data_IF_889575646277
#
_entry.id   IF_889575646277
#
_cell.length_a   1.000
_cell.length_b   1.000
_cell.length_c   1.000
_cell.angle_alpha   90.00
_cell.angle_beta   90.00
_cell.angle_gamma   90.00
#
_symmetry.space_group_name_H-M   'P 1'
#
loop_
_entity.id
_entity.type
_entity.pdbx_description
1 polymer ?
#
# COMPACT_ATOMS: atom_id res chain seq x y z
N UNK A 1 6.64 -0.77 -7.58
CA UNK A 1 6.98 -1.49 -6.24
C UNK A 1 8.73 -1.09 -6.29
N UNK A 2 9.30 -1.53 -4.92
CA UNK A 2 10.77 -1.31 -4.31
C UNK A 2 10.79 -2.82 -3.77
N UNK A 3 11.97 -2.96 -3.99
CA UNK A 3 12.79 -3.99 -2.86
C UNK A 3 13.67 -3.18 -1.56
N UNK A 4 13.94 -4.16 -0.59
CA UNK A 4 14.89 -3.42 0.55
C UNK A 4 15.69 -2.60 0.33
N UNK A 5 16.48 -2.73 -1.12
CA UNK A 5 17.89 -2.04 -1.16
C UNK A 5 17.22 -0.53 -2.01
N UNK A 6 16.31 -0.42 -2.09
CA UNK A 6 15.53 0.67 -2.66
C UNK A 6 15.65 0.74 -3.98
N UNK A 7 16.06 -0.34 -4.71
CA UNK A 7 15.77 -0.70 -6.30
C UNK A 7 13.92 0.21 -6.79
N UNK A 8 13.75 0.58 -7.29
CA UNK A 8 12.28 0.94 -8.03
C UNK A 8 12.02 0.34 -9.09
N UNK A 9 10.98 -0.45 -9.40
CA UNK A 9 10.61 -1.26 -10.60
C UNK A 9 9.43 -0.66 -10.92
N UNK A 10 8.55 0.03 -12.03
CA UNK A 10 7.55 0.42 -12.87
C UNK A 10 6.99 -0.99 -13.63
N UNK A 11 5.77 -0.87 -13.21
CA UNK A 11 5.07 -2.33 -14.17
C UNK A 11 4.19 -2.32 -14.57
N UNK A 12 3.96 -2.15 -15.54
CA UNK A 12 2.39 -1.55 -16.57
C UNK A 12 2.34 -3.09 -17.29
N UNK A 13 0.78 -3.57 -16.41
CA UNK A 13 0.68 -4.80 -17.27
C UNK A 13 -0.45 -4.61 -18.79
N UNK A 14 -0.05 -5.40 -19.59
CA UNK A 14 -1.03 -5.53 -20.30
C UNK A 14 -2.42 -5.08 -20.34
N UNK A 15 -2.81 -4.12 -21.40
CA UNK A 15 -4.38 -3.47 -20.77
C UNK A 15 -5.58 -4.53 -21.23
N UNK A 16 -4.82 -5.36 -21.93
CA UNK A 16 -5.79 -6.12 -22.90
C UNK A 16 -5.98 -7.32 -21.67
N UNK A 17 -5.66 -7.97 -21.42
CA UNK A 17 -5.33 -9.15 -20.14
C UNK A 17 -4.60 -8.92 -19.19
N UNK A 18 -4.03 -8.59 -18.65
CA UNK A 18 -3.25 -7.95 -17.44
C UNK A 18 -2.03 -9.25 -16.92
N UNK A 19 -2.01 -9.71 -18.23
CA UNK A 19 -0.79 -11.16 -17.30
C UNK A 19 0.57 -10.01 -16.92
N UNK A 20 0.47 -10.85 -15.82
CA UNK A 20 2.30 -10.53 -15.37
C UNK A 20 2.00 -11.37 -14.10
N UNK A 21 2.69 -12.79 -14.78
CA UNK A 21 2.75 -14.13 -13.89
C UNK A 21 4.22 -14.02 -13.29
N UNK A 22 5.23 -13.36 -13.17
CA UNK A 22 6.42 -12.64 -12.39
C UNK A 22 5.98 -11.88 -11.41
N UNK A 23 5.11 -10.61 -11.49
CA UNK A 23 4.12 -9.84 -10.31
C UNK A 23 3.14 -10.77 -9.32
N UNK A 24 2.63 -11.42 -10.19
CA UNK A 24 2.00 -12.76 -9.29
C UNK A 24 2.08 -13.74 -8.43
N UNK A 25 3.46 -14.13 -8.89
CA UNK A 25 3.67 -14.85 -8.05
C UNK A 25 4.55 -14.35 -7.00
N UNK A 26 5.28 -12.80 -7.25
CA UNK A 26 5.46 -12.46 -5.67
C UNK A 26 4.50 -11.48 -4.86
N UNK A 27 3.28 -11.41 -5.41
CA UNK A 27 2.01 -11.18 -4.79
C UNK A 27 1.57 -12.38 -3.98
N UNK A 28 1.56 -13.28 -4.70
CA UNK A 28 0.94 -14.84 -3.63
C UNK A 28 2.08 -15.46 -2.87
N UNK A 29 3.27 -14.75 -2.83
CA UNK A 29 4.33 -15.66 -2.08
C UNK A 29 3.78 -14.77 -0.67
N UNK A 30 3.78 -16.28 0.38
CA UNK A 30 3.59 -16.02 1.44
C UNK A 30 4.89 -15.92 2.45
N UNK A 31 6.14 -15.72 1.72
CA UNK A 31 7.59 -15.15 2.63
C UNK A 31 7.93 -14.19 1.95
N UNK A 32 7.12 -13.72 0.90
CA UNK A 32 7.34 -12.06 0.96
C UNK A 32 6.56 -11.01 1.40
N UNK A 33 6.83 -10.33 2.50
CA UNK A 33 6.06 -9.35 3.09
C UNK A 33 5.64 -8.36 1.78
N UNK A 34 4.74 -7.88 1.55
CA UNK A 34 3.75 -6.98 0.79
C UNK A 34 3.76 -5.34 1.59
N UNK A 35 4.53 -4.71 1.71
CA UNK A 35 4.14 -3.17 1.97
C UNK A 35 3.42 -2.23 1.89
N UNK A 36 2.18 -1.63 1.92
CA UNK A 36 1.67 -0.60 1.19
C UNK A 36 0.79 0.10 2.34
N UNK A 37 0.60 1.28 1.36
CA UNK A 37 -0.29 2.25 2.55
C UNK A 37 -1.55 2.34 1.64
N UNK A 38 -2.57 2.24 2.85
CA UNK A 38 -4.35 2.44 2.30
C UNK A 38 -3.87 0.89 1.15
N UNK A 39 -3.88 0.09 1.60
CA UNK A 39 -3.83 -0.96 0.73
C UNK A 39 -5.24 -1.65 0.42
N UNK A 40 -6.30 -0.97 0.64
CA UNK A 40 -7.53 -1.66 0.81
C UNK A 40 -8.19 -1.66 -1.02
N UNK A 41 -7.14 -0.47 -1.01
CA UNK A 41 -7.82 -0.20 -2.99
C UNK A 41 -7.22 -1.06 -3.89
N UNK A 42 -5.38 -0.55 -3.43
CA UNK A 42 -4.46 -1.59 -4.39
C UNK A 42 -4.80 -2.80 -4.10
N UNK A 43 -4.77 -3.94 -2.81
CA UNK A 43 -5.20 -4.95 -3.29
C UNK A 43 -6.44 -5.37 -3.79
N UNK A 44 -7.60 -4.73 -3.71
CA UNK A 44 -8.77 -4.98 -4.07
C UNK A 44 -8.63 -4.89 -6.08
N UNK A 45 -7.92 -3.53 -6.15
CA UNK A 45 -8.05 -3.75 -7.72
C UNK A 45 -6.91 -4.82 -8.48
N UNK A 46 -5.67 -5.14 -7.74
CA UNK A 46 -4.57 -6.16 -8.38
C UNK A 46 -5.24 -7.13 -8.46
N UNK A 47 -5.93 -8.01 -7.08
CA UNK A 47 -7.14 -9.15 -7.16
C UNK A 47 -7.66 -9.20 -8.03
N UNK A 48 -8.62 -8.45 -8.66
CA UNK A 48 -9.76 -8.14 -9.67
C UNK A 48 -9.17 -8.30 -11.11
N UNK A 49 -7.80 -7.84 -11.05
CA UNK A 49 -7.20 -7.36 -12.37
C UNK A 49 -6.55 -8.91 -12.77
N UNK A 50 -5.76 -9.21 -11.89
CA UNK A 50 -4.55 -10.39 -12.23
C UNK A 50 -4.55 -11.17 -11.88
N UNK A 51 -6.22 -11.55 -11.38
CA UNK A 51 -6.82 -13.05 -10.81
C UNK A 51 -6.28 -13.93 -9.70
N UNK A 52 -5.23 -12.78 -8.74
CA UNK A 52 -4.61 -13.36 -7.87
C UNK A 52 -5.05 -13.02 -6.45
N UNK A 53 -4.11 -13.72 -5.56
CA UNK A 53 -4.64 -13.54 -4.02
C UNK A 53 -3.20 -13.18 -3.05
N UNK A 54 -3.33 -11.76 -2.98
CA UNK A 54 -2.10 -10.95 -2.14
C UNK A 54 -1.96 -11.45 -0.80
N UNK A 55 -1.23 -12.21 -0.73
CA UNK A 55 -1.10 -13.10 0.89
C UNK A 55 0.12 -12.17 1.21
N UNK A 56 0.16 -11.86 2.49
CA UNK A 56 1.43 -11.67 4.12
C UNK A 56 1.36 -10.07 3.96
N UNK A 57 0.38 -9.13 4.06
CA UNK A 57 0.70 -7.90 3.68
C UNK A 57 0.90 -7.22 5.13
N UNK A 58 0.99 -6.05 4.89
CA UNK A 58 1.52 -5.42 6.07
C UNK A 58 0.63 -3.64 5.47
N UNK A 59 0.05 -3.27 6.08
CA UNK A 59 -0.64 -1.45 5.51
C UNK A 59 -0.45 -0.73 6.62
N UNK A 60 0.88 -0.04 6.19
CA UNK A 60 1.26 1.42 6.95
C UNK A 60 0.42 2.28 7.54
N UNK A 61 -0.81 2.49 6.89
CA UNK A 61 -1.77 3.79 7.14
C UNK A 61 -2.93 2.84 8.43
N UNK A 62 -2.90 1.66 8.29
CA UNK A 62 -3.81 0.81 9.21
C UNK A 62 -2.89 0.62 10.67
N UNK A 63 -1.68 0.49 10.58
CA UNK A 63 -0.36 0.52 11.34
C UNK A 63 -0.72 1.89 12.06
N UNK A 64 -0.46 2.94 11.66
CA UNK A 64 -0.70 4.50 11.75
C UNK A 64 -1.74 4.54 12.50
N UNK A 65 -2.73 4.19 12.11
CA UNK A 65 -4.03 4.66 13.32
C UNK A 65 -4.10 3.65 14.36
N UNK A 66 -3.59 2.48 14.62
CA UNK A 66 -3.22 2.00 15.38
C UNK A 66 -2.66 2.03 16.62
N UNK A 67 -1.45 2.70 16.06
CA UNK A 67 -0.31 3.34 17.58
C UNK A 67 -0.31 4.99 17.32
N UNK A 68 -0.49 5.35 16.41
CA UNK A 68 -0.31 7.28 16.45
C UNK A 68 -1.99 7.68 16.87
N UNK A 69 -1.74 7.22 18.16
CA UNK A 69 -3.21 7.87 18.51
C UNK A 69 -3.21 9.50 19.28
N UNK A 70 -2.14 9.81 19.15
CA UNK A 70 -2.03 11.43 19.29
C UNK A 70 -1.60 12.59 18.05
N UNK A 71 -2.39 11.76 16.85
CA UNK A 71 -1.80 12.46 15.84
C UNK A 71 -3.29 11.99 14.80
N UNK A 72 -4.07 12.52 14.49
CA UNK A 72 -5.15 12.35 12.90
C UNK A 72 -4.42 12.28 11.65
N UNK A 73 -3.26 12.45 11.67
CA UNK A 73 -2.85 12.93 9.79
C UNK A 73 -1.98 11.40 10.14
N UNK A 74 -2.68 10.10 9.03
CA UNK A 74 -2.19 9.33 9.25
C UNK A 74 -2.22 8.82 7.57
N UNK A 75 -2.04 9.84 6.79
CA UNK A 75 -1.53 9.91 5.06
C UNK A 75 0.03 9.71 4.70
N UNK A 76 0.06 9.46 3.80
CA UNK A 76 1.85 8.71 3.19
C UNK A 76 2.53 10.30 3.50
N UNK A 77 2.62 11.25 3.22
CA UNK A 77 3.26 12.32 3.15
C UNK A 77 3.70 12.94 4.59
N UNK A 78 2.53 12.24 5.62
CA UNK A 78 2.90 12.75 6.96
C UNK A 78 3.60 11.60 7.87
N UNK A 79 3.66 10.43 7.54
CA UNK A 79 4.58 9.45 7.67
C UNK A 79 6.09 9.45 6.84
N UNK A 80 6.01 10.24 6.48
CA UNK A 80 7.50 10.43 4.85
C UNK A 80 7.44 11.37 6.24
N UNK A 81 7.27 12.42 6.37
CA UNK A 81 7.84 13.75 7.03
C UNK A 81 8.09 13.41 8.74
N UNK A 82 7.51 12.35 9.33
CA UNK A 82 7.82 11.89 10.77
C UNK A 82 8.83 10.88 10.48
N UNK A 83 9.23 9.85 9.81
CA UNK A 83 9.85 8.65 9.93
C UNK A 83 10.97 8.69 9.03
N UNK A 84 10.91 9.68 8.08
CA UNK A 84 11.76 9.83 7.37
C UNK A 84 12.66 11.77 7.14
N UNK A 85 12.32 12.22 7.68
CA UNK A 85 12.38 13.74 7.32
C UNK A 85 12.11 13.98 5.87
N UNK A 86 11.30 13.72 5.37
CA UNK A 86 11.42 14.16 3.73
C UNK A 86 9.79 14.91 3.84
N UNK A 87 10.08 15.78 2.51
CA UNK A 87 8.65 16.01 1.94
C UNK A 87 8.30 15.82 0.74
N UNK A 88 6.85 15.10 0.70
CA UNK A 88 6.81 14.59 -0.55
C UNK A 88 5.95 15.35 -1.45
N UNK A 89 5.98 15.49 -2.87
CA UNK A 89 5.80 16.52 -3.62
C UNK A 89 4.06 15.51 -4.28
N UNK A 90 3.09 16.42 -3.97
CA UNK A 90 1.83 15.64 -4.56
C UNK A 90 1.32 16.34 -5.98
N UNK A 91 1.92 16.87 -6.36
CA UNK A 91 1.43 17.86 -7.77
C UNK A 91 1.44 16.97 -8.81
N UNK A 92 2.09 15.87 -8.87
CA UNK A 92 1.72 14.97 -10.18
C UNK A 92 0.62 13.97 -10.06
N UNK A 93 -0.16 13.67 -8.45
CA UNK A 93 -0.44 12.64 -8.41
C UNK A 93 -2.16 12.52 -9.26
N UNK A 94 -2.76 13.57 -9.71
CA UNK A 94 -3.84 14.16 -10.95
C UNK A 94 -3.66 14.24 -12.44
N UNK A 95 -1.94 13.31 -12.59
CA UNK A 95 -1.74 13.12 -13.70
C UNK A 95 -1.91 12.40 -14.77
N UNK A 96 -2.20 12.42 -16.17
CA UNK A 96 -2.81 11.66 -16.96
C UNK A 96 -2.02 9.90 -17.00
N UNK A 97 -2.26 9.22 -16.49
CA UNK A 97 -1.28 7.84 -16.13
C UNK A 97 -2.10 6.71 -17.27
N UNK A 98 -2.64 7.57 -18.20
CA UNK A 98 -3.33 6.28 -19.40
C UNK A 98 -2.41 6.09 -20.24
N UNK A 99 -1.15 6.69 -20.46
CA UNK A 99 0.06 6.91 -21.19
C UNK A 99 0.85 5.36 -21.00
N UNK A 100 1.63 5.31 -21.98
CA UNK A 100 2.77 4.26 -21.93
C UNK A 100 3.68 4.55 -20.97
N UNK A 101 4.71 3.83 -20.82
CA UNK A 101 5.45 3.38 -19.52
C UNK A 101 6.68 4.58 -20.31
N UNK A 102 6.68 4.70 -21.54
CA UNK A 102 8.29 4.93 -22.09
C UNK A 102 7.65 6.67 -22.31
N UNK A 103 6.13 7.09 -22.56
CA UNK A 103 5.46 8.55 -22.53
C UNK A 103 5.61 9.22 -20.92
N UNK A 104 5.48 8.27 -19.88
CA UNK A 104 5.40 8.67 -18.43
C UNK A 104 6.85 9.77 -18.14
N UNK A 105 6.48 11.06 -18.10
CA UNK A 105 7.53 12.10 -17.66
C UNK A 105 8.42 11.76 -16.76
N UNK A 106 9.84 12.29 -16.39
CA UNK A 106 10.89 11.80 -15.18
C UNK A 106 9.94 11.77 -13.63
N UNK A 107 8.98 13.36 -14.05
CA UNK A 107 8.34 13.70 -12.66
C UNK A 107 7.10 12.62 -12.31
N UNK A 108 6.60 12.25 -13.09
CA UNK A 108 5.83 11.39 -12.83
C UNK A 108 6.31 9.95 -12.49
N UNK A 109 7.69 9.27 -12.85
CA UNK A 109 8.13 8.25 -12.32
C UNK A 109 8.64 8.47 -11.00
N UNK A 110 9.34 9.81 -10.78
CA UNK A 110 9.63 10.04 -9.78
C UNK A 110 8.53 9.96 -8.62
N UNK A 111 7.24 10.74 -8.98
CA UNK A 111 5.93 10.35 -8.19
C UNK A 111 6.17 9.23 -7.53
N UNK A 112 5.67 8.17 -8.51
CA UNK A 112 5.40 6.48 -8.74
C UNK A 112 6.52 6.10 -7.46
N UNK A 113 7.72 6.72 -7.77
CA UNK A 113 8.88 5.57 -6.74
C UNK A 113 8.68 6.41 -5.10
N UNK A 114 8.30 7.31 -4.94
CA UNK A 114 8.12 8.22 -4.01
C UNK A 114 6.75 7.54 -3.20
N UNK A 115 5.80 6.87 -3.86
CA UNK A 115 4.46 6.18 -3.02
C UNK A 115 5.29 5.07 -2.47
N UNK A 116 6.38 3.98 -2.83
CA UNK A 116 7.21 2.74 -2.28
C UNK A 116 8.50 2.88 -2.02
N UNK A 117 9.13 3.80 -2.18
CA UNK A 117 10.82 4.19 -1.64
C UNK A 117 11.10 4.15 -0.43
N UNK A 118 9.84 4.79 0.82
CA UNK A 118 10.04 4.99 1.99
C UNK A 118 8.89 3.84 2.76
N UNK A 119 8.08 3.29 2.55
CA UNK A 119 7.76 1.79 2.68
C UNK A 119 8.37 1.21 3.95
N UNK A 120 9.40 0.80 3.48
CA UNK A 120 10.26 0.02 4.05
C UNK A 120 10.58 0.59 5.82
N UNK A 121 11.14 1.96 5.83
CA UNK A 121 11.55 2.73 6.68
C UNK A 121 10.35 2.85 7.66
N UNK A 122 9.37 3.40 6.61
CA UNK A 122 7.75 3.78 7.62
C UNK A 122 7.73 2.38 8.62
N UNK A 123 7.35 0.95 7.97
CA UNK A 123 6.98 -0.29 8.64
C UNK A 123 7.89 -0.53 9.50
N UNK A 124 9.10 -0.42 9.47
CA UNK A 124 10.30 -0.40 10.68
C UNK A 124 9.49 0.24 11.82
N UNK A 125 9.26 1.42 11.67
CA UNK A 125 9.25 2.56 12.85
C UNK A 125 8.00 2.08 13.35
N UNK A 126 7.02 2.16 12.59
CA UNK A 126 5.82 1.68 13.44
C UNK A 126 5.62 -0.07 13.48
N UNK A 127 6.61 -0.60 13.33
CA UNK A 127 6.27 -2.31 14.05
C UNK A 127 6.68 -1.64 15.17
N UNK A 128 8.23 -1.33 15.44
CA UNK A 128 8.73 -0.86 17.04
C UNK A 128 7.82 -0.33 17.76
N UNK A 129 6.48 0.45 17.27
CA UNK A 129 5.69 1.28 18.14
C UNK A 129 4.52 0.01 18.16
N UNK A 130 3.91 -0.49 17.20
CA UNK A 130 3.45 -1.49 17.94
C UNK A 130 3.68 -2.69 18.67
N UNK A 131 4.66 -2.82 18.86
CA UNK A 131 5.55 -3.69 19.99
C UNK A 131 5.62 -3.17 21.18
N UNK A 132 6.19 -2.06 21.15
CA UNK A 132 6.08 -1.37 22.70
C UNK A 132 4.89 -1.02 22.93
N UNK A 133 3.38 -0.50 22.48
CA UNK A 133 2.37 -0.19 22.94
C UNK A 133 1.60 -1.68 23.14
N UNK A 134 2.13 -2.79 22.54
CA UNK A 134 1.49 -4.10 22.77
C UNK A 134 0.43 -4.57 21.89
N UNK A 135 0.22 -3.76 20.89
CA UNK A 135 -0.94 -3.28 19.72
C UNK A 135 -0.37 -4.77 18.81
N UNK A 136 0.47 -5.39 19.27
CA UNK A 136 0.63 -6.18 17.64
C UNK A 136 -0.37 -7.27 17.30
N UNK A 137 -1.35 -8.07 18.24
CA UNK A 137 -2.30 -8.56 17.93
C UNK A 137 -3.54 -8.04 17.18
N UNK A 138 -3.69 -6.95 17.63
CA UNK A 138 -4.64 -5.61 17.25
C UNK A 138 -4.69 -5.56 16.16
N UNK A 139 -3.34 -5.10 15.31
CA UNK A 139 -3.04 -4.62 14.42
C UNK A 139 -2.96 -6.61 13.50
N UNK A 140 -2.82 -7.37 13.62
CA UNK A 140 -2.92 -8.85 12.73
C UNK A 140 -4.42 -9.09 12.72
N UNK A 141 -5.27 -8.81 13.56
CA UNK A 141 -6.74 -9.13 13.69
C UNK A 141 -7.19 -7.72 12.41
N UNK A 142 -7.19 -6.49 13.05
CA UNK A 142 -7.37 -5.96 11.40
C UNK A 142 -7.05 -6.09 10.18
N UNK A 143 -5.41 -6.57 10.08
CA UNK A 143 -4.95 -7.28 8.78
C UNK A 143 -6.39 -8.26 8.28
N UNK A 144 -6.21 -9.60 8.75
CA UNK A 144 -6.94 -10.45 8.75
C UNK A 144 -8.40 -9.99 8.58
N UNK A 145 -8.99 -8.78 9.12
CA UNK A 145 -10.45 -8.30 8.51
C UNK A 145 -10.26 -7.63 7.10
N UNK A 146 -9.21 -7.34 6.64
CA UNK A 146 -9.11 -6.15 5.32
C UNK A 146 -9.86 -7.28 3.97
N UNK A 147 -9.57 -8.21 4.14
CA UNK A 147 -9.93 -9.42 2.94
C UNK A 147 -11.88 -9.27 3.21
N UNK A 148 -12.21 -9.32 4.37
CA UNK A 148 -13.72 -9.13 4.11
C UNK A 148 -14.28 -7.72 3.89
N UNK A 149 -13.42 -6.91 4.45
CA UNK A 149 -13.59 -5.49 4.38
C UNK A 149 -13.89 -5.05 2.48
N UNK A 150 -12.84 -5.64 2.19
CA UNK A 150 -12.18 -4.97 0.64
C UNK A 150 -13.60 -6.41 -0.27
N UNK A 151 -14.18 -7.71 0.54
CA UNK A 151 -15.35 -8.21 -0.24
C UNK A 151 -16.47 -7.52 -0.19
N UNK A 152 -17.03 -7.00 1.28
CA UNK A 152 -18.21 -5.61 1.47
C UNK A 152 -17.80 -4.70 0.30
N UNK A 153 -16.66 -3.92 -0.07
CA UNK A 153 -16.69 -3.05 -1.13
C UNK A 153 -17.27 -3.90 -2.23
N UNK A 154 -16.72 -4.86 -2.84
CA UNK A 154 -17.34 -5.59 -4.26
C UNK A 154 -18.67 -5.91 -4.16
N UNK A 155 -19.43 -6.00 -3.17
CA UNK A 155 -20.83 -6.15 -2.76
C UNK A 155 -21.20 -4.97 -2.67
N UNK A 156 -20.83 -3.65 -2.66
CA UNK A 156 -21.53 -2.28 -2.57
C UNK A 156 -21.76 -1.81 -1.49
N UNK A 157 -21.73 -2.54 -0.45
CA UNK A 157 -21.59 -2.17 1.22
C UNK A 157 -20.43 -0.97 1.14
N UNK A 158 -21.12 -0.24 1.00
CA UNK A 158 -19.94 1.03 0.82
C UNK A 158 -19.65 2.25 1.99
N UNK A 159 -20.92 2.11 3.24
CA UNK A 159 -20.40 2.45 4.58
C UNK A 159 -19.77 1.79 5.46
N UNK A 160 -19.29 2.01 6.84
CA UNK A 160 -19.32 1.13 7.85
C UNK A 160 -20.13 0.20 8.35
N UNK A 161 -20.35 -0.96 8.44
CA UNK A 161 -21.92 -2.01 8.39
C UNK A 161 -21.55 -1.73 9.68
N UNK A 162 -20.63 -1.14 10.86
CA UNK A 162 -20.71 -1.52 12.18
C UNK A 162 -20.84 -0.07 12.70
N UNK A 163 -21.17 1.30 11.70
CA UNK A 163 -21.92 2.17 12.31
C UNK A 163 -23.13 2.41 12.49
N UNK A 164 -23.19 2.80 13.80
CA UNK A 164 -24.87 3.00 14.35
C UNK A 164 -25.09 4.24 14.16
#
# INVERSE_FOLDING_TARGET
ISDEAGNVFIIQPDKENYKAPNLVSVLENEKILKIGHFLRFDKNALEYFLKCKIKNIFCTKICSKIIRTYDSNHGLKDLVREFCNKNLDKRHGSSDWNKELDELSDKQLEYAANDVIYLHRIKNELEKMLIREKRMDLFKKCMSFLDTRIELDQKGFKEDIFHH
#
